data_IF_026852392911
#
_entry.id   IF_026852392911
#
_cell.length_a   1.000
_cell.length_b   1.000
_cell.length_c   1.000
_cell.angle_alpha   90.00
_cell.angle_beta   90.00
_cell.angle_gamma   90.00
#
_symmetry.space_group_name_H-M   'P 1'
#
loop_
_entity.id
_entity.type
_entity.pdbx_description
1 polymer ?
#
# COMPACT_ATOMS: atom_id res chain seq x y z
N UNK A 1 -16.68 -7.26 -1.89
CA UNK A 1 -15.17 -7.51 -2.68
C UNK A 1 -14.85 -6.01 -2.41
N UNK A 2 -14.34 -5.56 -1.56
CA UNK A 2 -13.67 -3.96 -1.25
C UNK A 2 -12.86 -3.95 0.05
N UNK A 3 -11.99 -5.12 0.44
CA UNK A 3 -11.47 -4.58 1.82
C UNK A 3 -9.92 -4.20 1.53
N UNK A 4 -9.36 -5.29 0.73
CA UNK A 4 -7.66 -5.19 0.33
C UNK A 4 -6.88 -4.19 0.62
N UNK A 5 -7.53 -2.99 -0.44
CA UNK A 5 -6.83 -2.09 -0.14
C UNK A 5 -6.62 -1.18 1.12
N UNK A 6 -7.69 -1.28 1.83
CA UNK A 6 -7.58 -0.57 3.32
C UNK A 6 -6.86 -1.64 4.39
N UNK A 7 -6.82 -2.78 3.87
CA UNK A 7 -6.46 -3.43 4.67
C UNK A 7 -4.52 -3.63 4.79
N UNK A 8 -4.27 -3.21 3.25
CA UNK A 8 -2.91 -3.36 2.66
C UNK A 8 -2.33 -2.08 3.75
N UNK A 9 -3.23 -0.85 3.81
CA UNK A 9 -2.72 0.12 4.21
C UNK A 9 -2.46 0.44 5.42
N UNK A 10 -3.61 -0.31 6.27
CA UNK A 10 -3.92 -0.24 7.80
C UNK A 10 -2.19 -1.14 8.25
N UNK A 11 -1.94 -2.24 7.43
CA UNK A 11 -0.79 -2.80 7.49
C UNK A 11 0.86 -2.00 7.23
N UNK A 12 0.76 -1.31 6.18
CA UNK A 12 2.14 -0.23 5.99
C UNK A 12 2.07 0.94 7.20
N UNK A 13 0.77 1.33 7.81
CA UNK A 13 0.44 2.59 8.64
C UNK A 13 0.96 2.24 10.13
N UNK A 14 0.82 1.31 10.47
CA UNK A 14 0.83 0.33 11.88
C UNK A 14 1.88 -0.94 12.22
N UNK A 15 1.85 -1.45 10.85
CA UNK A 15 2.67 -2.55 10.71
C UNK A 15 2.13 -3.83 11.04
N UNK A 16 0.43 -3.53 11.51
CA UNK A 16 -0.14 -4.85 11.89
C UNK A 16 -0.78 -5.42 10.52
N UNK A 17 -0.23 -6.62 10.19
CA UNK A 17 -0.84 -7.69 9.50
C UNK A 17 -0.16 -7.71 7.99
N UNK A 18 1.08 -7.09 8.35
CA UNK A 18 2.01 -7.43 7.28
C UNK A 18 2.17 -8.45 7.00
N UNK A 19 2.30 -9.48 7.81
CA UNK A 19 2.53 -11.34 7.40
C UNK A 19 0.94 -11.58 6.51
N UNK A 20 0.05 -10.84 6.03
CA UNK A 20 -1.16 -11.19 5.40
C UNK A 20 -0.31 -10.94 3.61
N UNK A 21 0.85 -9.92 3.46
CA UNK A 21 1.07 -9.34 2.55
C UNK A 21 2.77 -9.54 2.27
N UNK A 22 3.41 -10.71 2.25
CA UNK A 22 4.72 -11.27 2.53
C UNK A 22 5.41 -10.55 0.79
N UNK A 23 4.76 -10.21 -0.02
CA UNK A 23 5.02 -9.73 -1.55
C UNK A 23 5.25 -8.29 -1.36
N UNK A 24 4.59 -7.93 -0.31
CA UNK A 24 4.95 -6.31 -0.05
C UNK A 24 6.00 -6.18 1.00
N UNK A 25 5.70 -6.31 2.00
CA UNK A 25 6.54 -6.37 3.12
C UNK A 25 8.15 -6.93 3.00
N UNK A 26 8.24 -8.35 2.74
CA UNK A 26 9.25 -9.20 2.91
C UNK A 26 9.10 -9.41 4.19
N UNK A 27 10.44 -9.64 4.70
CA UNK A 27 10.78 -9.65 6.11
C UNK A 27 10.13 -8.92 7.33
N UNK A 28 9.57 -7.59 6.68
CA UNK A 28 9.46 -6.57 7.70
C UNK A 28 8.43 -6.63 8.34
N UNK A 29 8.73 -7.18 9.99
CA UNK A 29 7.30 -7.35 10.62
C UNK A 29 7.57 -6.58 11.90
N UNK A 30 6.62 -6.18 12.26
CA UNK A 30 6.51 -5.66 13.82
C UNK A 30 5.88 -3.94 13.38
N UNK A 31 5.26 -4.06 14.38
CA UNK A 31 4.39 -2.56 14.79
C UNK A 31 5.54 -1.35 14.34
N UNK A 32 5.12 -0.33 13.62
CA UNK A 32 5.66 0.80 13.19
C UNK A 32 5.23 1.91 14.19
N UNK A 33 6.45 2.55 14.62
CA UNK A 33 5.64 3.59 15.34
C UNK A 33 6.08 5.05 14.41
N UNK A 34 4.95 6.17 14.86
CA UNK A 34 3.89 6.45 15.81
C UNK A 34 2.87 5.24 15.40
N UNK A 35 2.26 4.73 15.82
CA UNK A 35 1.11 3.28 15.59
C UNK A 35 -0.17 4.34 15.35
N UNK A 36 -0.59 4.64 14.54
CA UNK A 36 -1.94 4.94 13.96
C UNK A 36 -2.59 4.18 14.25
N UNK A 37 -3.92 4.59 15.13
CA UNK A 37 -4.88 4.36 15.54
C UNK A 37 -5.95 3.40 14.24
N UNK A 38 -6.25 2.55 13.84
CA UNK A 38 -6.37 1.66 13.22
C UNK A 38 -7.83 2.47 12.97
N UNK A 39 -8.96 3.12 13.76
CA UNK A 39 -10.15 3.31 13.47
C UNK A 39 -9.97 5.09 12.35
N UNK A 40 -8.78 5.37 12.72
CA UNK A 40 -8.42 7.03 12.26
C UNK A 40 -7.55 7.01 11.18
N UNK A 41 -8.21 5.48 10.43
CA UNK A 41 -7.02 6.19 8.90
C UNK A 41 -8.09 6.23 7.86
N UNK A 42 -7.94 6.93 7.05
CA UNK A 42 -8.39 6.89 5.77
C UNK A 42 -7.83 6.85 4.39
N UNK A 43 -7.87 6.51 3.29
CA UNK A 43 -7.35 6.57 2.07
C UNK A 43 -7.63 8.10 1.41
N UNK A 44 -6.97 9.49 1.03
CA UNK A 44 -7.30 10.47 0.07
C UNK A 44 -7.40 10.38 -1.40
N UNK A 45 -6.05 9.56 -1.84
CA UNK A 45 -5.88 9.56 -3.30
C UNK A 45 -5.42 8.01 -3.31
N UNK A 46 -5.24 7.65 -4.38
CA UNK A 46 -4.56 7.17 -4.98
C UNK A 46 -4.12 7.22 -6.73
N UNK A 47 -2.66 7.07 -6.61
CA UNK A 47 -2.43 8.02 -8.17
C UNK A 47 -1.26 6.61 -8.55
N UNK A 48 -1.92 6.06 -10.32
CA UNK A 48 -1.40 5.24 -10.83
C UNK A 48 -0.66 6.00 -11.39
N UNK A 49 0.75 5.62 -12.08
CA UNK A 49 1.71 6.14 -13.00
C UNK A 49 2.52 5.05 -13.83
N UNK A 50 2.78 4.90 -14.85
CA UNK A 50 3.64 4.47 -15.56
C UNK A 50 5.45 4.48 -15.13
N UNK A 51 5.80 3.51 -14.88
CA UNK A 51 6.99 3.34 -14.21
C UNK A 51 8.10 3.10 -14.84
N UNK A 52 8.54 3.55 -15.89
CA UNK A 52 9.65 3.49 -17.65
C UNK A 52 8.72 2.98 -18.45
N UNK A 53 9.24 1.39 -18.77
CA UNK A 53 8.58 -0.07 -19.72
C UNK A 53 6.66 0.23 -19.50
N UNK A 54 6.56 -0.48 -20.63
CA UNK A 54 5.18 -0.23 -20.49
C UNK A 54 4.22 -0.98 -19.84
N UNK A 55 5.21 -2.04 -19.17
CA UNK A 55 4.57 -3.18 -18.54
C UNK A 55 4.80 -3.36 -16.64
N UNK A 56 5.72 -1.51 -16.40
CA UNK A 56 5.47 -1.36 -15.48
C UNK A 56 4.95 0.21 -14.52
N UNK A 57 4.21 -0.36 -13.39
CA UNK A 57 3.83 0.69 -13.24
C UNK A 57 4.02 0.95 -11.70
N UNK A 58 4.05 2.23 -10.95
CA UNK A 58 3.74 2.81 -9.53
C UNK A 58 3.00 3.38 -9.19
N UNK A 59 2.37 2.96 -7.62
CA UNK A 59 0.77 3.47 -7.44
C UNK A 59 1.55 4.12 -6.14
N UNK A 60 1.22 5.44 -5.78
CA UNK A 60 1.21 6.05 -4.83
C UNK A 60 0.26 6.33 -3.99
N UNK A 61 0.10 5.84 -2.78
CA UNK A 61 -0.91 5.87 -2.17
C UNK A 61 -0.75 7.14 -1.04
N UNK A 62 -2.00 7.84 -1.03
CA UNK A 62 -2.10 9.30 0.25
C UNK A 62 -3.17 9.10 1.13
N UNK A 63 -2.83 9.56 1.86
CA UNK A 63 -3.32 8.88 3.56
C UNK A 63 -3.38 10.02 4.16
N UNK A 64 -4.20 10.11 5.13
CA UNK A 64 -4.34 10.81 6.62
C UNK A 64 -4.59 9.96 7.64
N UNK A 65 -4.19 9.92 9.11
CA UNK A 65 -4.54 9.49 10.59
C UNK A 65 -4.23 10.30 11.56
N UNK A 66 -4.53 9.58 12.64
CA UNK A 66 -4.46 9.99 13.90
C UNK A 66 -3.44 8.96 14.78
N UNK A 67 -2.27 9.49 14.99
CA UNK A 67 -1.85 8.35 15.89
C UNK A 67 -2.67 8.21 17.09
N UNK A 68 -2.47 7.38 18.30
CA UNK A 68 -3.03 7.17 19.43
C UNK A 68 -3.07 8.11 20.49
N UNK A 69 -1.89 9.17 19.98
CA UNK A 69 -2.33 10.58 21.07
C UNK A 69 -3.11 11.54 20.56
N UNK A 70 -3.81 11.32 19.06
CA UNK A 70 -4.48 12.07 18.40
C UNK A 70 -3.76 13.38 17.53
N UNK A 71 -2.55 13.00 17.58
CA UNK A 71 -1.98 13.91 16.63
C UNK A 71 -2.40 13.37 14.85
N UNK A 72 -2.62 14.33 14.29
CA UNK A 72 -2.71 14.37 12.83
C UNK A 72 -1.86 14.75 12.57
N UNK A 73 -1.45 13.67 11.05
CA UNK A 73 -0.28 13.37 10.40
C UNK A 73 -1.27 12.98 8.68
N UNK A 74 -0.71 13.25 7.79
CA UNK A 74 -1.04 13.41 6.39
C UNK A 74 0.40 12.44 5.53
N UNK A 75 -0.01 11.70 4.78
CA UNK A 75 1.40 11.08 4.18
C UNK A 75 1.22 10.31 2.93
N UNK A 76 2.45 10.02 2.49
CA UNK A 76 2.65 9.19 1.17
C UNK A 76 3.56 8.12 1.73
N UNK A 77 2.77 7.00 2.30
CA UNK A 77 4.02 5.95 3.18
C UNK A 77 4.39 5.29 2.02
N UNK A 78 3.39 4.62 0.71
CA UNK A 78 3.92 3.54 -0.38
C UNK A 78 3.50 3.71 -1.30
N UNK A 79 4.76 3.90 -2.10
CA UNK A 79 4.94 3.23 -3.71
C UNK A 79 4.87 1.71 -3.84
N UNK A 80 3.85 1.25 -4.27
CA UNK A 80 3.91 -0.15 -4.43
C UNK A 80 4.21 -0.24 -6.02
N UNK A 81 5.16 -0.62 -6.24
CA UNK A 81 5.73 -1.45 -7.90
C UNK A 81 4.83 -2.65 -8.48
N UNK A 82 4.29 -2.85 -9.45
CA UNK A 82 3.23 -3.84 -10.52
C UNK A 82 4.23 -3.93 -11.36
N UNK A 83 3.95 -5.43 -12.06
CA UNK A 83 4.47 -5.28 -13.32
C UNK A 83 3.09 -6.24 -14.15
N UNK A 84 3.15 -6.29 -15.07
CA UNK A 84 2.05 -6.33 -16.01
C UNK A 84 2.40 -7.89 -16.10
N UNK A 85 1.79 -8.96 -15.88
CA UNK A 85 2.11 -10.01 -16.02
C UNK A 85 1.26 -10.80 -17.26
N UNK A 86 0.08 -10.57 -17.80
CA UNK A 86 -0.85 -11.37 -18.66
C UNK A 86 -1.46 -10.09 -19.02
N UNK A 87 -1.46 -9.84 -20.69
CA UNK A 87 -2.52 -9.95 -21.77
C UNK A 87 -3.32 -10.24 -22.39
N UNK A 88 -4.37 -10.89 -22.03
CA UNK A 88 -5.41 -12.00 -22.79
C UNK A 88 -6.32 -11.65 -22.72
N UNK A 89 -6.93 -11.22 -24.48
CA UNK A 89 -7.83 -10.95 -24.75
C UNK A 89 -8.64 -9.23 -24.14
N UNK A 90 -7.46 -8.59 -24.20
CA UNK A 90 -7.86 -7.39 -23.80
C UNK A 90 -7.78 -6.71 -21.99
N UNK A 91 -7.62 -8.06 -21.54
CA UNK A 91 -7.29 -8.00 -19.75
C UNK A 91 -5.91 -7.94 -19.71
N UNK A 92 -5.87 -6.78 -18.63
CA UNK A 92 -4.63 -6.73 -17.95
C UNK A 92 -4.62 -7.56 -16.37
N UNK A 93 -3.59 -8.22 -16.31
CA UNK A 93 -2.87 -8.38 -14.34
C UNK A 93 -1.84 -8.00 -14.53
N UNK A 94 -1.74 -7.44 -13.48
CA UNK A 94 -0.95 -6.67 -12.67
C UNK A 94 -0.36 -7.74 -11.47
N UNK A 95 0.83 -8.02 -11.12
CA UNK A 95 1.05 -8.37 -9.74
C UNK A 95 1.92 -7.21 -9.05
N UNK A 96 1.46 -7.44 -7.85
CA UNK A 96 3.11 -6.38 -7.09
C UNK A 96 4.21 -6.96 -6.99
N UNK A 97 5.32 -5.71 -6.74
CA UNK A 97 6.45 -6.55 -6.76
C UNK A 97 7.24 -6.08 -5.31
N UNK A 98 7.46 -6.81 -4.60
CA UNK A 98 8.40 -6.28 -3.85
C UNK A 98 9.08 -5.08 -3.64
N UNK A 99 9.48 -4.28 -2.54
CA UNK A 99 10.40 -3.15 -2.49
C UNK A 99 11.59 -3.37 -2.93
N UNK A 100 12.31 -2.98 -3.12
CA UNK A 100 14.22 -3.19 -2.91
C UNK A 100 14.40 -2.70 -1.54
#
# INVERSE_FOLDING_TARGET
MRMCGTSLLRADATGVGRSAWPEVFGDRNGALAPAFAAARFRVQAVIARRSGPADRAVVHLVWAGADRGGTFTDGRITDLHFIRTSVTKGVSTWSPQPRP
#
